data_IF_015928420896
#
_entry.id   IF_015928420896
#
_cell.length_a   1.000
_cell.length_b   1.000
_cell.length_c   1.000
_cell.angle_alpha   90.00
_cell.angle_beta   90.00
_cell.angle_gamma   90.00
#
_symmetry.space_group_name_H-M   'P 1'
#
loop_
_entity.id
_entity.type
_entity.pdbx_description
1 polymer ?
#
# COMPACT_ATOMS: atom_id res chain seq x y z
N UNK A 1 -22.78 -7.78 22.05
CA UNK A 1 -22.34 -8.24 23.29
C UNK A 1 -23.26 -9.25 24.15
N UNK A 2 -24.55 -8.32 24.62
CA UNK A 2 -24.88 -9.60 25.32
C UNK A 2 -24.92 -11.10 25.62
N UNK A 3 -25.46 -11.31 24.13
CA UNK A 3 -25.55 -12.99 23.69
C UNK A 3 -24.24 -13.76 24.16
N UNK A 4 -23.03 -13.06 24.03
CA UNK A 4 -22.43 -13.83 24.25
C UNK A 4 -21.95 -13.87 25.83
N UNK A 5 -22.17 -13.09 26.92
CA UNK A 5 -22.10 -12.58 28.27
C UNK A 5 -22.89 -13.47 28.87
N UNK A 6 -24.51 -13.79 28.10
CA UNK A 6 -25.49 -14.77 28.71
C UNK A 6 -25.32 -16.33 28.40
N UNK A 7 -24.35 -16.39 27.34
CA UNK A 7 -24.01 -17.78 27.37
C UNK A 7 -22.43 -18.14 28.28
N UNK A 8 -21.96 -17.49 28.44
CA UNK A 8 -20.58 -17.52 29.53
C UNK A 8 -21.28 -17.63 30.78
N UNK A 9 -22.48 -16.84 31.01
CA UNK A 9 -23.09 -17.00 32.60
C UNK A 9 -23.42 -18.51 32.52
N UNK A 10 -24.75 -18.90 31.70
CA UNK A 10 -25.27 -20.16 31.46
C UNK A 10 -24.28 -21.07 31.38
N UNK A 11 -23.44 -21.41 30.96
CA UNK A 11 -21.81 -22.40 31.38
C UNK A 11 -21.53 -21.65 32.69
N UNK A 12 -20.96 -21.30 33.11
CA UNK A 12 -21.05 -20.61 34.63
C UNK A 12 -21.88 -22.05 35.31
N UNK A 13 -22.99 -21.20 35.34
CA UNK A 13 -24.14 -21.69 36.27
C UNK A 13 -24.28 -23.69 35.71
N UNK A 14 -23.99 -24.06 34.97
CA UNK A 14 -23.97 -25.31 34.82
C UNK A 14 -23.09 -26.34 35.16
N UNK A 15 -21.45 -25.73 35.31
CA UNK A 15 -20.57 -26.31 35.78
C UNK A 15 -19.66 -26.01 36.85
N UNK A 16 -19.93 -24.72 36.92
CA UNK A 16 -18.81 -23.59 38.18
C UNK A 16 -17.53 -23.44 37.76
N UNK A 17 -17.33 -23.90 36.48
CA UNK A 17 -15.73 -23.88 36.06
C UNK A 17 -15.77 -22.60 35.06
N UNK A 18 -14.92 -21.36 35.57
CA UNK A 18 -14.17 -20.02 34.80
C UNK A 18 -14.19 -20.28 33.52
N UNK A 19 -13.18 -21.45 33.22
CA UNK A 19 -12.28 -21.55 32.26
C UNK A 19 -12.94 -22.27 31.29
N UNK A 20 -14.08 -23.23 31.42
CA UNK A 20 -15.23 -23.37 30.34
C UNK A 20 -15.96 -22.57 29.70
N UNK A 21 -16.53 -21.46 30.86
CA UNK A 21 -17.57 -20.39 30.45
C UNK A 21 -16.95 -19.26 29.34
N UNK A 22 -15.14 -18.73 30.06
CA UNK A 22 -14.63 -17.83 28.78
C UNK A 22 -14.22 -18.60 27.82
N UNK A 23 -13.98 -20.04 27.47
CA UNK A 23 -13.46 -20.69 26.47
C UNK A 23 -15.22 -20.89 25.48
N UNK A 24 -16.26 -20.98 25.82
CA UNK A 24 -17.40 -21.31 25.32
C UNK A 24 -17.70 -19.95 24.65
N UNK A 25 -17.60 -18.99 25.67
CA UNK A 25 -17.88 -17.64 24.75
C UNK A 25 -17.27 -16.97 24.25
N UNK A 26 -15.82 -17.22 23.97
CA UNK A 26 -14.78 -16.76 22.81
C UNK A 26 -14.63 -17.83 21.91
N UNK A 27 -14.93 -19.05 21.70
CA UNK A 27 -14.97 -20.02 21.12
C UNK A 27 -16.75 -19.62 19.63
N UNK A 28 -17.79 -18.83 20.42
CA UNK A 28 -18.78 -18.52 19.79
C UNK A 28 -18.73 -17.40 19.27
N UNK A 29 -17.76 -16.57 19.90
CA UNK A 29 -17.18 -15.39 19.44
C UNK A 29 -16.58 -15.14 18.37
N UNK A 30 -15.30 -16.11 18.38
CA UNK A 30 -14.88 -16.40 17.02
C UNK A 30 -14.85 -17.08 15.88
N UNK A 31 -16.33 -18.21 16.08
CA UNK A 31 -17.19 -18.58 14.92
C UNK A 31 -18.00 -17.70 14.25
N UNK A 32 -18.67 -16.59 15.25
CA UNK A 32 -19.41 -15.85 15.23
C UNK A 32 -19.10 -15.22 13.36
N UNK A 33 -20.28 -15.16 12.42
CA UNK A 33 -20.07 -14.72 11.13
C UNK A 33 -19.50 -13.05 11.09
N UNK A 34 -19.72 -12.58 11.38
CA UNK A 34 -19.82 -11.22 11.86
C UNK A 34 -18.26 -11.01 12.22
N UNK A 35 -17.44 -11.83 12.92
CA UNK A 35 -15.88 -12.39 13.33
C UNK A 35 -15.48 -12.58 11.89
N UNK A 36 -15.97 -13.80 11.29
CA UNK A 36 -15.00 -14.25 10.31
C UNK A 36 -14.98 -13.71 8.86
N UNK A 37 -16.32 -12.77 8.78
CA UNK A 37 -16.88 -12.29 7.43
C UNK A 37 -16.94 -10.54 7.67
N UNK A 38 -16.17 -9.51 6.71
CA UNK A 38 -16.70 -8.46 6.88
C UNK A 38 -17.50 -8.19 6.60
N UNK A 39 -18.46 -8.31 7.34
CA UNK A 39 -20.20 -7.90 7.13
C UNK A 39 -20.38 -6.52 7.56
N UNK A 40 -20.52 -5.93 6.41
CA UNK A 40 -20.48 -4.22 6.48
C UNK A 40 -22.13 -3.52 6.67
N UNK A 41 -22.87 -4.72 6.94
CA UNK A 41 -24.64 -4.77 6.69
C UNK A 41 -25.38 -3.99 5.23
N UNK A 42 -26.35 -3.81 5.43
CA UNK A 42 -26.68 -3.35 4.32
C UNK A 42 -26.03 -2.02 3.63
N UNK A 43 -26.08 -2.39 2.29
CA UNK A 43 -25.40 -0.86 1.64
C UNK A 43 -25.64 0.57 1.50
N UNK A 44 -26.58 0.92 2.34
CA UNK A 44 -27.18 1.64 1.94
C UNK A 44 -27.57 2.48 3.40
N UNK A 45 -27.78 1.63 4.47
CA UNK A 45 -27.43 1.97 5.60
C UNK A 45 -26.30 1.60 6.79
N UNK A 46 -25.02 1.91 6.59
CA UNK A 46 -23.74 1.59 7.27
C UNK A 46 -23.94 2.16 8.46
N UNK A 47 -23.72 1.01 9.73
CA UNK A 47 -23.63 1.71 10.97
C UNK A 47 -22.07 2.12 11.55
N UNK A 48 -21.94 3.02 12.86
CA UNK A 48 -20.59 3.82 12.71
C UNK A 48 -19.33 2.56 12.70
N UNK A 49 -19.79 1.09 13.39
CA UNK A 49 -18.92 0.18 13.66
C UNK A 49 -18.59 -0.25 12.21
N UNK A 50 -19.33 -0.39 11.17
CA UNK A 50 -19.13 -0.81 9.47
C UNK A 50 -18.37 0.54 9.03
N UNK A 51 -19.11 1.92 9.11
CA UNK A 51 -17.96 2.92 8.54
C UNK A 51 -16.36 2.57 9.02
N UNK A 52 -16.35 2.65 10.72
CA UNK A 52 -15.15 2.86 10.67
C UNK A 52 -14.42 1.34 10.19
N UNK A 53 -14.73 0.01 10.40
CA UNK A 53 -13.74 -1.00 9.67
C UNK A 53 -13.61 -0.61 7.98
N UNK A 54 -14.56 -0.51 7.32
CA UNK A 54 -14.72 0.19 6.46
C UNK A 54 -13.60 1.14 5.62
N UNK A 55 -13.20 2.15 6.46
CA UNK A 55 -12.37 3.19 6.15
C UNK A 55 -10.64 2.60 6.56
N UNK A 56 -10.51 2.06 7.54
CA UNK A 56 -9.85 0.76 8.22
C UNK A 56 -9.17 -0.28 7.08
N UNK A 57 -9.92 -1.11 6.67
CA UNK A 57 -9.59 -1.56 5.79
C UNK A 57 -9.46 -1.36 4.80
N UNK A 58 -10.17 -0.50 4.13
CA UNK A 58 -9.92 0.20 2.76
C UNK A 58 -8.47 1.15 2.60
N UNK A 59 -8.13 1.89 3.65
CA UNK A 59 -7.26 2.78 3.97
C UNK A 59 -5.39 1.80 4.33
N UNK A 60 -6.12 1.24 5.34
CA UNK A 60 -4.61 0.81 5.98
C UNK A 60 -4.88 -0.87 5.95
N UNK A 61 -5.81 -1.80 5.47
CA UNK A 61 -5.90 -2.89 4.92
C UNK A 61 -5.66 -3.79 6.75
N UNK A 62 -6.26 -3.30 7.81
CA UNK A 62 -6.11 -3.52 8.91
C UNK A 62 -7.47 -3.10 10.05
N UNK A 63 -7.20 -3.29 11.20
CA UNK A 63 -8.48 -3.05 12.18
C UNK A 63 -8.00 -1.30 12.47
N UNK A 64 -9.55 -0.97 12.69
CA UNK A 64 -9.55 0.31 13.30
C UNK A 64 -8.87 0.37 14.82
N UNK A 65 -8.09 1.86 14.32
CA UNK A 65 -7.63 2.65 15.72
C UNK A 65 -8.64 2.63 16.36
N UNK A 66 -8.10 3.22 17.77
CA UNK A 66 -8.52 3.46 19.23
C UNK A 66 -9.75 4.52 19.01
N UNK A 67 -8.41 5.79 17.99
CA UNK A 67 -9.75 6.87 17.63
C UNK A 67 -10.82 6.37 16.91
N UNK A 68 -11.12 5.44 15.54
CA UNK A 68 -11.93 5.60 15.16
C UNK A 68 -12.72 4.48 15.90
N UNK A 69 -12.43 3.55 16.64
CA UNK A 69 -13.08 2.93 16.88
C UNK A 69 -14.07 3.88 18.25
N UNK A 70 -13.59 4.92 19.01
CA UNK A 70 -14.21 6.02 19.77
C UNK A 70 -14.90 6.62 19.01
N UNK A 71 -14.89 7.12 17.95
CA UNK A 71 -15.69 7.81 17.01
C UNK A 71 -17.15 7.28 16.50
N UNK A 72 -16.82 6.19 16.24
CA UNK A 72 -17.90 5.03 15.87
C UNK A 72 -18.81 4.99 17.73
N UNK A 73 -18.05 4.56 18.21
CA UNK A 73 -18.97 4.67 20.08
C UNK A 73 -19.64 5.60 20.10
N UNK A 74 -19.09 6.97 19.74
CA UNK A 74 -19.90 8.62 19.96
C UNK A 74 -21.13 8.81 18.68
N UNK A 75 -20.82 7.53 17.65
CA UNK A 75 -21.83 8.39 16.57
C UNK A 75 -21.29 9.34 16.05
N UNK A 76 -20.47 9.71 15.72
CA UNK A 76 -19.86 10.63 15.02
C UNK A 76 -19.28 10.29 13.54
N UNK A 77 -19.24 8.81 12.85
CA UNK A 77 -18.86 8.62 11.79
C UNK A 77 -19.81 8.59 10.61
N UNK A 78 -20.88 8.73 10.58
CA UNK A 78 -22.14 9.78 9.71
C UNK A 78 -21.72 10.83 9.46
N UNK A 79 -21.10 11.65 9.94
CA UNK A 79 -20.70 12.74 9.60
C UNK A 79 -20.01 12.61 8.86
N UNK A 80 -20.04 13.18 7.40
CA UNK A 80 -19.03 13.49 6.28
C UNK A 80 -17.85 13.97 6.14
N UNK A 81 -18.14 15.33 7.41
CA UNK A 81 -16.88 16.22 7.59
C UNK A 81 -15.60 15.06 8.13
N UNK A 82 -16.31 14.71 9.53
CA UNK A 82 -15.45 13.58 10.33
C UNK A 82 -14.75 12.77 9.35
N UNK A 83 -15.36 11.79 9.02
CA UNK A 83 -14.96 10.56 7.95
C UNK A 83 -13.72 11.48 7.17
N UNK A 84 -14.10 12.85 6.73
CA UNK A 84 -13.23 13.26 5.63
C UNK A 84 -11.77 13.56 6.39
N UNK A 85 -11.93 13.94 7.35
CA UNK A 85 -10.51 14.53 8.30
C UNK A 85 -9.83 13.38 8.67
N UNK A 86 -10.44 12.22 9.07
CA UNK A 86 -10.07 10.53 9.28
C UNK A 86 -9.85 10.26 8.29
N UNK A 87 -10.26 10.06 6.98
CA UNK A 87 -9.61 9.85 5.74
C UNK A 87 -7.66 10.38 5.70
N UNK A 88 -8.09 11.74 5.79
CA UNK A 88 -6.73 12.39 5.33
C UNK A 88 -5.80 12.10 6.29
N UNK A 89 -6.36 11.54 7.72
CA UNK A 89 -5.20 11.69 8.84
C UNK A 89 -4.67 10.42 8.59
N UNK A 90 -5.18 9.70 8.27
CA UNK A 90 -4.49 7.86 8.11
C UNK A 90 -4.13 8.08 6.47
N UNK A 91 -4.43 8.53 5.43
CA UNK A 91 -3.62 9.03 4.76
C UNK A 91 -2.63 9.56 4.59
N UNK A 92 -1.70 10.01 5.97
CA UNK A 92 -0.76 9.95 6.38
C UNK A 92 -0.12 9.41 7.30
N UNK A 93 -0.69 8.34 7.76
CA UNK A 93 0.11 7.84 8.50
C UNK A 93 0.78 6.50 7.54
N UNK A 94 1.66 5.74 7.95
CA UNK A 94 2.98 4.89 6.80
C UNK A 94 1.98 3.43 7.18
N UNK A 95 1.23 3.06 7.40
CA UNK A 95 0.16 2.05 7.36
C UNK A 95 -0.71 2.44 5.89
N UNK A 96 -0.61 3.45 5.53
CA UNK A 96 -1.15 3.79 4.38
C UNK A 96 -0.61 3.72 2.83
N UNK A 97 0.88 3.54 3.27
CA UNK A 97 1.24 1.99 2.33
C UNK A 97 1.23 0.86 1.45
N UNK A 98 0.14 0.80 2.64
CA UNK A 98 -0.58 -1.20 2.10
C UNK A 98 -1.68 -0.59 1.03
N UNK A 99 -2.62 0.52 1.43
CA UNK A 99 -3.58 1.09 -0.02
C UNK A 99 -2.68 1.32 -1.13
N UNK A 100 -1.93 2.35 -0.94
CA UNK A 100 -1.01 2.76 -2.38
C UNK A 100 -0.36 1.60 -2.76
N UNK A 101 0.09 0.47 -2.38
CA UNK A 101 0.07 -1.07 -3.08
C UNK A 101 -0.42 -1.38 -3.51
N UNK A 102 -1.78 -1.87 -2.81
CA UNK A 102 -2.53 -3.26 -3.00
C UNK A 102 -3.63 -2.55 -3.86
N UNK A 103 -4.05 -1.22 -3.83
CA UNK A 103 -4.78 -0.61 -5.38
C UNK A 103 -4.49 -0.47 -6.06
N UNK A 104 -2.85 -0.01 -6.22
CA UNK A 104 -2.18 0.37 -7.47
C UNK A 104 -2.24 -1.28 -8.31
N UNK A 105 -1.76 -2.06 -7.50
CA UNK A 105 -1.07 -3.81 -7.90
C UNK A 105 -2.81 -4.11 -8.84
N UNK A 106 -4.04 -3.75 -8.12
CA UNK A 106 -5.36 -4.37 -8.52
C UNK A 106 -5.66 -3.54 -9.60
N UNK A 107 -5.60 -2.57 -9.48
CA UNK A 107 -6.04 -1.50 -10.80
C UNK A 107 -5.24 -1.93 -12.23
N UNK A 108 -4.36 -1.47 -12.11
CA UNK A 108 -3.56 -2.15 -12.98
C UNK A 108 -2.85 -3.84 -13.73
N UNK A 109 -3.34 -4.28 -12.73
CA UNK A 109 -3.22 -5.46 -12.82
C UNK A 109 -1.66 -5.99 -12.99
N UNK A 110 -1.02 -4.77 -11.96
CA UNK A 110 0.52 -5.50 -12.17
C UNK A 110 0.60 -6.55 -11.46
N UNK A 111 0.26 -7.44 -11.36
CA UNK A 111 0.84 -9.04 -11.51
C UNK A 111 0.80 -9.75 -12.69
N UNK A 112 0.19 -9.26 -13.60
CA UNK A 112 0.54 -10.09 -15.31
C UNK A 112 2.14 -9.45 -15.59
N UNK A 113 2.81 -8.39 -15.31
CA UNK A 113 3.84 -8.33 -15.82
C UNK A 113 4.90 -9.56 -15.49
N UNK A 114 4.52 -10.19 -14.68
CA UNK A 114 5.85 -11.17 -14.76
C UNK A 114 4.87 -12.81 -15.02
N UNK A 115 3.53 -12.49 -15.88
CA UNK A 115 3.41 -13.97 -16.55
C UNK A 115 2.97 -13.63 -17.87
N UNK A 116 3.01 -12.49 -18.51
CA UNK A 116 2.55 -11.51 -19.97
C UNK A 116 3.87 -11.11 -20.25
N UNK A 117 4.21 -12.17 -21.26
CA UNK A 117 5.42 -11.19 -22.19
C UNK A 117 5.41 -11.65 -23.61
N UNK A 118 4.96 -10.65 -24.34
CA UNK A 118 4.81 -10.91 -25.63
C UNK A 118 5.82 -10.85 -26.48
N UNK A 119 7.00 -10.79 -25.92
CA UNK A 119 8.17 -10.48 -26.79
C UNK A 119 9.49 -10.88 -25.73
N UNK A 120 9.51 -11.73 -25.47
CA UNK A 120 10.57 -11.80 -23.69
C UNK A 120 11.80 -12.40 -24.67
N UNK A 121 11.69 -13.12 -25.85
CA UNK A 121 12.51 -13.31 -26.63
C UNK A 121 13.84 -12.13 -27.25
N UNK A 122 13.27 -11.29 -27.82
CA UNK A 122 13.42 -9.99 -28.22
C UNK A 122 14.08 -9.48 -26.77
N UNK A 123 13.07 -8.91 -25.62
CA UNK A 123 13.39 -8.01 -24.70
C UNK A 123 14.73 -8.93 -23.89
N UNK A 124 15.05 -10.22 -24.21
CA UNK A 124 16.29 -10.58 -23.50
C UNK A 124 17.70 -10.31 -24.00
N UNK A 125 17.07 -9.90 -25.79
CA UNK A 125 18.25 -9.97 -26.72
C UNK A 125 18.89 -8.52 -26.19
N UNK A 126 17.90 -7.40 -26.23
CA UNK A 126 18.20 -5.83 -26.23
C UNK A 126 18.34 -5.51 -24.36
N UNK A 127 17.53 -5.89 -23.22
CA UNK A 127 18.30 -5.79 -22.45
C UNK A 127 18.90 -6.80 -21.87
N UNK A 128 20.43 -6.50 -21.38
CA UNK A 128 21.07 -8.20 -20.70
C UNK A 128 20.21 -7.93 -19.27
N UNK A 129 19.82 -8.61 -18.84
CA UNK A 129 19.67 -8.76 -17.36
C UNK A 129 17.71 -8.28 -16.92
N UNK A 130 16.72 -8.27 -18.63
CA UNK A 130 15.65 -7.78 -18.22
C UNK A 130 14.47 -8.66 -17.32
N UNK A 131 15.32 -9.89 -17.09
CA UNK A 131 14.35 -10.53 -15.93
C UNK A 131 14.58 -10.00 -14.38
N UNK A 132 15.65 -9.04 -14.36
CA UNK A 132 15.82 -8.29 -12.92
C UNK A 132 15.40 -7.28 -13.20
N UNK A 133 14.57 -6.39 -14.33
CA UNK A 133 14.24 -5.26 -13.90
C UNK A 133 12.30 -5.21 -14.02
N UNK A 134 12.00 -6.31 -14.03
CA UNK A 134 10.45 -6.46 -13.59
C UNK A 134 10.55 -6.10 -12.06
N UNK A 135 10.79 -6.70 -10.93
CA UNK A 135 10.53 -6.01 -9.80
C UNK A 135 9.99 -4.22 -9.59
N UNK A 136 10.98 -4.00 -10.62
CA UNK A 136 11.33 -1.88 -10.77
C UNK A 136 9.96 -1.72 -11.43
N UNK A 137 9.80 -2.48 -12.49
CA UNK A 137 8.41 -2.19 -13.19
C UNK A 137 7.41 -2.30 -12.36
N UNK A 138 7.18 -3.39 -11.79
CA UNK A 138 6.18 -3.03 -11.00
C UNK A 138 5.66 -2.22 -10.33
N UNK A 139 7.17 -1.74 -9.31
CA UNK A 139 7.54 -0.95 -8.05
C UNK A 139 7.24 0.67 -8.96
N UNK A 140 7.38 0.99 -10.11
CA UNK A 140 7.61 2.00 -10.99
C UNK A 140 5.57 3.05 -10.93
N UNK A 141 5.12 2.13 -10.88
CA UNK A 141 3.73 2.03 -10.84
C UNK A 141 2.89 2.71 -9.36
N UNK A 142 3.42 2.10 -8.75
CA UNK A 142 2.81 2.28 -7.42
C UNK A 142 3.64 3.13 -7.07
N UNK A 143 4.94 3.66 -6.76
CA UNK A 143 5.79 4.72 -6.61
C UNK A 143 5.96 6.00 -7.07
N UNK A 144 4.91 5.76 -9.02
CA UNK A 144 4.07 6.77 -9.24
C UNK A 144 3.17 7.32 -8.86
N UNK A 145 2.14 6.51 -8.50
CA UNK A 145 0.54 6.67 -8.01
C UNK A 145 0.74 7.72 -6.42
N UNK A 146 1.92 6.84 -5.80
CA UNK A 146 1.96 7.77 -4.45
C UNK A 146 2.80 9.09 -4.34
N UNK A 147 3.34 9.41 -5.71
CA UNK A 147 3.50 10.57 -5.61
C UNK A 147 2.32 11.69 -5.76
N UNK A 148 1.59 11.10 -6.86
CA UNK A 148 0.53 11.63 -7.78
C UNK A 148 -0.88 12.24 -5.88
N UNK A 149 -0.70 11.19 -5.25
CA UNK A 149 -1.40 10.96 -4.04
C UNK A 149 -1.02 11.39 -2.73
N UNK A 150 0.27 11.91 -2.68
CA UNK A 150 1.08 12.59 -1.50
C UNK A 150 0.71 13.88 -1.83
N UNK A 151 1.36 14.25 -3.35
CA UNK A 151 1.26 15.71 -3.42
C UNK A 151 0.06 16.53 -3.88
N UNK A 152 -0.97 15.61 -3.96
CA UNK A 152 -2.45 15.80 -4.55
C UNK A 152 -2.32 16.74 -6.12
N UNK A 153 -1.56 16.09 -6.88
CA UNK A 153 -1.51 16.02 -8.00
C UNK A 153 -2.55 15.64 -8.89
N UNK A 154 -3.54 16.83 -9.68
CA UNK A 154 -4.04 16.07 -10.52
C UNK A 154 -4.05 14.75 -11.22
N UNK A 155 -5.07 14.09 -11.71
CA UNK A 155 -5.45 12.54 -12.26
C UNK A 155 -4.93 12.69 -13.43
N UNK A 156 -4.81 13.66 -14.27
CA UNK A 156 -4.32 14.62 -15.46
C UNK A 156 -2.67 13.68 -15.83
N UNK A 157 -2.10 13.59 -14.85
CA UNK A 157 -0.34 13.21 -14.36
C UNK A 157 -0.69 11.51 -14.84
N UNK A 158 -1.46 10.90 -14.76
CA UNK A 158 -1.86 9.46 -15.04
C UNK A 158 -1.92 9.26 -16.91
N UNK A 159 -2.27 10.44 -17.63
CA UNK A 159 -2.09 10.29 -19.07
C UNK A 159 -1.09 10.75 -19.51
N UNK A 160 -0.38 12.30 -18.87
CA UNK A 160 0.50 13.08 -19.30
C UNK A 160 1.29 13.85 -18.58
N UNK A 161 2.60 13.57 -17.66
CA UNK A 161 3.13 14.16 -16.91
C UNK A 161 4.47 14.60 -17.08
N UNK A 162 4.86 15.71 -16.56
CA UNK A 162 6.45 16.50 -16.24
C UNK A 162 7.36 15.83 -15.95
N UNK A 163 6.96 14.50 -15.04
CA UNK A 163 7.72 13.75 -14.20
C UNK A 163 7.88 12.50 -14.69
N UNK A 164 9.05 11.04 -14.05
CA UNK A 164 8.64 10.38 -13.99
C UNK A 164 9.34 10.20 -12.53
N UNK A 165 8.98 8.28 -12.20
CA UNK A 165 9.37 8.11 -10.94
C UNK A 165 10.43 6.75 -11.23
N UNK A 166 11.15 7.05 -10.96
CA UNK A 166 12.66 5.78 -11.61
C UNK A 166 13.29 5.66 -10.47
N UNK A 167 14.29 4.76 -10.82
CA UNK A 167 15.70 4.21 -10.13
C UNK A 167 16.79 3.85 -11.30
N UNK A 168 18.12 3.75 -11.10
CA UNK A 168 19.69 3.35 -11.54
C UNK A 168 18.83 1.80 -12.13
N UNK A 169 18.69 0.65 -12.31
CA UNK A 169 18.19 0.02 -12.76
C UNK A 169 17.33 0.13 -14.11
N UNK A 170 16.10 0.86 -13.69
CA UNK A 170 14.95 1.27 -14.86
C UNK A 170 15.40 2.32 -15.68
N UNK A 171 16.54 3.21 -15.08
CA UNK A 171 17.30 3.95 -16.06
C UNK A 171 17.93 3.84 -17.23
N UNK A 172 18.45 2.39 -17.33
CA UNK A 172 18.85 1.77 -18.18
C UNK A 172 17.80 1.98 -19.70
N UNK A 173 16.53 2.12 -19.46
CA UNK A 173 15.67 2.34 -20.41
C UNK A 173 15.37 3.42 -20.69
N UNK A 174 15.31 4.43 -19.45
CA UNK A 174 14.97 5.67 -19.64
C UNK A 174 15.84 6.34 -19.87
N UNK A 175 16.87 6.62 -20.11
CA UNK A 175 17.88 7.05 -20.14
C UNK A 175 18.03 8.46 -19.62
N UNK A 176 17.48 8.92 -18.78
CA UNK A 176 17.15 10.49 -18.21
C UNK A 176 18.44 10.90 -17.47
N UNK A 177 18.85 11.85 -17.18
CA UNK A 177 19.65 12.66 -16.10
C UNK A 177 18.91 12.70 -14.64
N UNK A 178 19.47 11.41 -14.04
CA UNK A 178 19.03 11.39 -12.54
C UNK A 178 19.84 12.52 -11.43
N UNK A 179 19.51 13.38 -11.12
CA UNK A 179 20.51 14.03 -10.87
C UNK A 179 20.94 13.16 -9.26
N UNK A 180 22.76 13.13 -9.21
CA UNK A 180 23.69 12.35 -8.45
C UNK A 180 23.15 12.68 -7.17
N UNK A 181 22.96 12.02 -6.10
CA UNK A 181 22.97 12.30 -4.76
C UNK A 181 24.37 13.55 -4.26
N UNK A 182 24.16 14.89 -4.21
CA UNK A 182 25.22 15.28 -3.20
C UNK A 182 25.84 14.16 -2.41
N UNK A 183 27.29 14.01 -2.73
CA UNK A 183 28.02 13.05 -1.82
C UNK A 183 27.55 13.44 0.07
N UNK A 184 27.25 13.21 0.67
CA UNK A 184 27.60 13.35 1.99
C UNK A 184 28.70 13.29 2.62
N UNK A 185 29.88 14.41 2.62
CA UNK A 185 30.82 14.28 3.20
C UNK A 185 31.62 12.82 3.66
N UNK A 186 32.00 12.02 2.86
CA UNK A 186 32.58 10.81 3.43
C UNK A 186 32.99 10.67 4.71
N UNK A 187 32.14 10.36 5.66
CA UNK A 187 31.99 10.01 7.10
C UNK A 187 32.02 8.50 7.04
N UNK A 188 32.16 8.29 6.35
CA UNK A 188 32.34 6.75 5.90
C UNK A 188 33.53 5.79 6.43
N UNK A 189 33.87 6.27 8.20
CA UNK A 189 35.13 5.30 9.10
C UNK A 189 35.79 4.74 7.88
N UNK A 190 36.69 4.54 7.29
CA UNK A 190 38.00 3.73 6.58
C UNK A 190 37.77 2.30 6.60
N UNK A 191 37.66 1.85 7.81
CA UNK A 191 37.47 0.23 8.33
C UNK A 191 36.02 -0.34 7.86
N UNK A 192 34.53 -0.05 7.05
CA UNK A 192 34.10 -0.72 7.42
C UNK A 192 34.51 -1.89 5.76
N UNK A 193 34.02 -3.09 5.58
CA UNK A 193 34.12 -3.48 4.50
C UNK A 193 33.76 -3.44 2.93
N UNK A 194 34.58 -3.30 2.42
CA UNK A 194 34.23 -3.22 0.89
C UNK A 194 32.98 -3.57 0.53
N UNK A 195 32.32 -4.98 1.12
CA UNK A 195 30.90 -5.43 0.24
C UNK A 195 30.02 -4.63 1.61
N UNK A 196 30.44 -4.36 2.69
CA UNK A 196 29.13 -3.21 3.15
C UNK A 196 28.79 -2.17 2.42
N UNK A 197 29.86 -1.59 1.95
CA UNK A 197 30.13 -0.42 1.65
C UNK A 197 29.18 -0.68 -0.42
N UNK A 198 29.57 -1.60 -0.98
CA UNK A 198 29.08 -2.14 -2.52
C UNK A 198 27.27 -2.07 -1.93
N UNK A 199 27.02 -2.74 -0.87
CA UNK A 199 25.41 -3.39 -0.62
C UNK A 199 24.80 -2.06 -0.24
N UNK A 200 25.35 -1.09 0.50
CA UNK A 200 24.76 0.17 0.42
C UNK A 200 24.63 1.11 -0.68
N UNK A 201 25.67 1.42 -1.41
CA UNK A 201 25.50 1.70 -2.60
C UNK A 201 24.75 1.56 -3.36
N UNK A 202 23.92 -0.13 -3.56
CA UNK A 202 23.43 -0.78 -4.38
C UNK A 202 22.12 -0.59 -3.88
N UNK A 203 21.71 -0.34 -2.75
CA UNK A 203 20.21 -0.30 -2.04
C UNK A 203 19.69 1.35 -2.21
N UNK A 204 20.89 2.36 -2.33
CA UNK A 204 20.65 3.76 -2.65
C UNK A 204 20.42 4.03 -4.08
N UNK A 205 20.93 3.11 -5.01
CA UNK A 205 20.79 3.07 -6.37
C UNK A 205 19.39 2.41 -6.69
N UNK A 206 18.91 1.40 -6.09
CA UNK A 206 17.49 0.80 -5.93
C UNK A 206 15.99 1.91 -5.76
N UNK A 207 16.56 2.79 -4.92
CA UNK A 207 15.30 3.67 -4.39
C UNK A 207 15.17 4.39 -5.65
N UNK A 208 13.63 4.89 -5.17
CA UNK A 208 12.93 5.28 -6.31
C UNK A 208 13.02 7.08 -6.04
N UNK A 209 13.09 8.19 -7.40
CA UNK A 209 12.66 9.22 -7.28
C UNK A 209 12.27 10.15 -7.96
N UNK A 210 11.73 11.02 -7.57
CA UNK A 210 10.57 12.19 -8.76
C UNK A 210 12.07 12.47 -9.50
N UNK A 211 12.01 12.40 -10.65
CA UNK A 211 12.44 12.78 -11.63
C UNK A 211 11.62 14.06 -13.27
N UNK A 212 11.94 15.42 -12.99
CA UNK A 212 11.72 16.36 -14.11
C UNK A 212 11.73 15.97 -15.04
N UNK A 213 11.27 16.29 -16.23
CA UNK A 213 11.63 15.46 -17.39
C UNK A 213 11.63 17.27 -18.57
N UNK A 214 12.05 17.39 -19.26
CA UNK A 214 12.37 18.12 -20.53
C UNK A 214 11.05 18.82 -20.93
N UNK A 215 10.60 19.59 -21.62
CA UNK A 215 9.61 19.73 -22.12
C UNK A 215 8.84 19.15 -23.46
N UNK A 216 10.24 19.26 -24.40
CA UNK A 216 10.00 17.83 -25.63
C UNK A 216 9.75 16.49 -25.32
N UNK A 217 10.28 16.25 -23.76
CA UNK A 217 10.06 14.70 -23.60
C UNK A 217 8.79 13.60 -23.92
N UNK A 218 8.46 12.76 -24.84
CA UNK A 218 7.17 12.03 -24.56
C UNK A 218 6.86 10.82 -23.39
N UNK A 219 8.02 10.72 -22.65
CA UNK A 219 7.96 10.35 -21.81
C UNK A 219 6.87 11.20 -20.59
N UNK A 220 6.33 9.94 -19.51
CA UNK A 220 5.81 10.67 -17.97
C UNK A 220 3.94 10.04 -18.15
N UNK A 221 3.53 10.19 -17.39
CA UNK A 221 2.24 9.39 -17.11
C UNK A 221 2.66 7.64 -17.14
N UNK A 222 1.15 7.26 -16.54
CA UNK A 222 1.21 5.55 -16.88
C UNK A 222 1.39 5.01 -18.30
N UNK A 223 0.88 5.23 -19.21
CA UNK A 223 0.82 5.00 -20.90
C UNK A 223 2.56 4.64 -21.04
N UNK A 224 3.26 5.82 -20.74
CA UNK A 224 4.62 5.83 -20.99
C UNK A 224 5.90 4.74 -20.10
N UNK A 225 5.36 3.72 -19.00
CA UNK A 225 5.49 3.27 -18.20
C UNK A 225 5.95 1.83 -18.48
N UNK A 226 7.24 1.50 -18.66
CA UNK A 226 7.87 -0.22 -19.24
C UNK A 226 6.83 -1.06 -18.45
N UNK A 227 6.41 -0.72 -17.52
CA UNK A 227 5.28 -2.16 -16.45
C UNK A 227 4.10 -2.03 -17.37
N UNK A 228 3.97 -1.19 -18.12
CA UNK A 228 2.26 -0.61 -18.53
C UNK A 228 2.19 -1.14 -19.73
N UNK A 229 3.16 -1.09 -20.36
CA UNK A 229 3.11 -1.07 -21.90
C UNK A 229 3.52 -2.49 -22.53
N UNK A 230 3.93 -3.28 -21.65
CA UNK A 230 4.19 -4.50 -21.94
C UNK A 230 3.59 -5.73 -22.02
#
# INVERSE_FOLDING_TARGET
LTRFFDLAKERYEANENVLDAVQSALTVMLCSPKFLYKDEGDSLDLDEYAIASRLSYFLWNTLPDDRLIKLATEGKLKDPSVRSAEALRMLKDPRSQRFVTDFTEQWLELHKIDVVNPQAEILKYTFKGFAGLRPFMRRESIEFFKVILNENLSLLNFIESDFVVINQPLNQIYKVTIPEEMELPDMVNKKTPKLITNDEKKRRGEGFRKVMLDKESRRGGLTTQAGVFM
#
